data_IF_455341895410
#
_entry.id   IF_455341895410
#
_cell.length_a   1.000
_cell.length_b   1.000
_cell.length_c   1.000
_cell.angle_alpha   90.00
_cell.angle_beta   90.00
_cell.angle_gamma   90.00
#
_symmetry.space_group_name_H-M   'P 1'
#
loop_
_entity.id
_entity.type
_entity.pdbx_description
1 polymer ?
#
# COMPACT_ATOMS: atom_id res chain seq x y z
N UNK A 1 0.28 10.54 14.48
CA UNK A 1 -0.83 9.83 14.05
C UNK A 1 -1.48 8.92 13.98
N UNK A 2 -2.62 8.37 14.38
CA UNK A 2 -3.16 7.48 15.44
C UNK A 2 -2.95 6.16 13.82
N UNK A 3 -2.82 5.04 14.62
CA UNK A 3 -2.65 3.30 13.30
C UNK A 3 -2.99 2.56 13.99
N UNK A 4 -3.33 1.66 13.30
CA UNK A 4 -4.01 0.02 13.86
C UNK A 4 -3.03 -1.12 13.03
N UNK A 5 -2.63 -2.04 13.60
CA UNK A 5 -2.36 -3.22 12.72
C UNK A 5 -3.60 -4.13 12.32
N UNK A 6 -3.35 -4.90 11.47
CA UNK A 6 -4.01 -6.15 10.63
C UNK A 6 -3.01 -7.01 9.84
N UNK A 7 -3.85 -8.20 9.37
CA UNK A 7 -3.28 -8.63 9.10
C UNK A 7 -2.82 -8.70 7.62
N UNK A 8 -1.49 -8.92 6.94
CA UNK A 8 -0.63 -8.72 5.51
C UNK A 8 -2.12 -8.34 4.59
N UNK A 9 -2.59 -9.54 4.11
CA UNK A 9 -3.29 -9.96 3.30
C UNK A 9 -4.71 -8.45 3.20
N UNK A 10 -5.44 -8.19 4.92
CA UNK A 10 -6.20 -7.52 4.70
C UNK A 10 -5.94 -5.98 4.13
N UNK A 11 -4.65 -6.00 4.93
CA UNK A 11 -3.67 -4.68 4.49
C UNK A 11 -3.58 -4.17 2.79
N UNK A 12 -3.46 -5.64 1.88
CA UNK A 12 -3.09 -5.73 0.64
C UNK A 12 -4.56 -5.32 -0.03
N UNK A 13 -5.54 -5.91 0.46
CA UNK A 13 -6.54 -5.84 -0.06
C UNK A 13 -7.60 -4.36 0.30
N UNK A 14 -7.22 -3.96 1.24
CA UNK A 14 -7.40 -2.54 1.42
C UNK A 14 -6.23 -1.55 0.34
N UNK A 15 -5.42 -1.64 -0.06
CA UNK A 15 -4.29 -0.89 -0.79
C UNK A 15 -4.91 -0.96 -2.26
N UNK A 16 -5.46 -2.32 -2.72
CA UNK A 16 -5.81 -2.45 -3.53
C UNK A 16 -7.63 -2.06 -3.95
N UNK A 17 -8.46 -1.53 -2.84
CA UNK A 17 -9.27 -0.98 -2.61
C UNK A 17 -10.36 -1.84 -2.85
N UNK A 18 -10.53 -3.41 -2.48
CA UNK A 18 -11.06 -4.87 -2.56
C UNK A 18 -11.96 -5.02 -1.27
N UNK A 19 -11.10 -4.17 0.32
CA UNK A 19 -11.70 -3.96 1.02
C UNK A 19 -11.81 -2.90 1.93
N UNK A 20 -12.73 -2.12 2.66
CA UNK A 20 -13.03 -0.97 2.97
C UNK A 20 -13.32 -1.30 4.45
N UNK A 21 -13.59 -2.45 5.15
CA UNK A 21 -13.68 -2.58 6.89
C UNK A 21 -13.31 -4.24 7.19
N UNK A 22 -13.06 -3.56 8.35
CA UNK A 22 -12.09 -4.69 8.92
C UNK A 22 -12.76 -4.80 10.48
N UNK A 23 -12.94 -6.84 11.10
CA UNK A 23 -13.72 -6.75 12.30
C UNK A 23 -12.36 -6.36 13.11
N UNK A 24 -12.44 -5.97 14.44
CA UNK A 24 -11.65 -5.76 15.31
C UNK A 24 -12.44 -6.31 16.59
N UNK A 25 -11.66 -6.85 18.02
CA UNK A 25 -12.25 -7.35 19.21
C UNK A 25 -12.22 -6.14 19.83
N UNK A 26 -12.08 -4.95 19.74
CA UNK A 26 -12.44 -3.78 20.19
C UNK A 26 -12.92 -2.55 19.62
N UNK A 27 -13.71 -1.54 20.07
CA UNK A 27 -14.70 -0.17 19.69
C UNK A 27 -13.35 0.76 19.82
N UNK A 28 -13.75 1.69 19.18
CA UNK A 28 -12.89 3.24 19.17
C UNK A 28 -13.46 4.70 19.18
N UNK A 29 -13.61 5.37 19.40
CA UNK A 29 -14.13 6.59 19.09
C UNK A 29 -13.48 7.96 18.11
N UNK A 30 -11.88 7.41 18.09
CA UNK A 30 -11.16 7.44 17.02
C UNK A 30 -12.17 7.63 15.65
N UNK A 31 -12.10 8.98 14.97
CA UNK A 31 -12.92 8.51 13.39
C UNK A 31 -11.75 9.80 12.85
N UNK A 32 -11.57 9.79 11.55
CA UNK A 32 -10.98 9.92 10.15
C UNK A 32 -9.60 9.77 10.20
N UNK A 33 -8.19 10.49 10.13
CA UNK A 33 -7.23 9.94 9.44
C UNK A 33 -6.60 8.68 10.21
N UNK A 34 -6.40 7.31 9.95
CA UNK A 34 -5.52 6.27 10.48
C UNK A 34 -4.50 5.97 9.83
N UNK A 35 -3.35 5.60 10.13
CA UNK A 35 -2.73 4.98 9.56
C UNK A 35 -3.17 3.14 9.43
N UNK A 36 -2.53 2.60 8.16
CA UNK A 36 -3.19 0.83 8.58
C UNK A 36 -1.85 0.33 8.02
N UNK A 37 -0.83 -0.87 8.78
CA UNK A 37 -0.27 -1.13 8.90
C UNK A 37 -0.63 -3.09 9.09
N UNK A 38 0.66 -3.70 8.45
CA UNK A 38 0.48 -5.19 8.78
C UNK A 38 1.48 -5.56 10.27
N UNK A 39 0.90 -6.35 11.05
CA UNK A 39 1.71 -6.85 12.07
C UNK A 39 2.51 -8.04 11.74
N UNK A 40 3.54 -8.71 12.62
CA UNK A 40 4.53 -9.64 12.20
C UNK A 40 3.86 -11.06 11.42
N UNK A 41 3.66 -10.81 10.29
CA UNK A 41 3.11 -12.13 9.64
C UNK A 41 4.68 -12.85 8.85
N UNK A 42 4.41 -13.69 8.84
CA UNK A 42 5.54 -14.64 7.77
C UNK A 42 5.22 -15.73 7.09
N UNK A 43 4.41 -14.32 5.73
CA UNK A 43 3.39 -15.58 4.75
C UNK A 43 4.12 -14.71 3.50
N UNK A 44 4.84 -16.01 2.79
CA UNK A 44 5.35 -15.85 1.70
C UNK A 44 5.24 -14.52 0.73
N UNK A 45 5.72 -13.26 0.08
CA UNK A 45 4.83 -12.73 -0.89
C UNK A 45 4.17 -11.35 -0.27
N UNK A 46 3.72 -11.65 1.09
CA UNK A 46 3.44 -10.48 1.96
C UNK A 46 4.07 -9.73 2.60
N UNK A 47 3.70 -8.19 2.91
CA UNK A 47 4.33 -7.53 3.74
C UNK A 47 3.91 -7.47 5.48
N UNK A 48 5.58 -7.51 5.73
CA UNK A 48 5.31 -7.92 7.29
C UNK A 48 6.18 -6.49 7.66
N UNK A 49 5.25 -6.41 8.94
CA UNK A 49 5.74 -5.45 9.82
C UNK A 49 5.94 -3.91 9.18
N UNK A 50 4.51 -3.49 8.32
CA UNK A 50 5.00 -2.07 7.27
C UNK A 50 3.51 -1.30 7.34
N UNK A 51 3.82 0.04 7.70
CA UNK A 51 2.75 0.45 7.14
C UNK A 51 2.46 1.26 6.06
N UNK A 52 1.69 1.08 5.71
CA UNK A 52 1.29 0.87 4.01
C UNK A 52 -0.22 2.23 3.41
N UNK A 53 -0.44 2.56 4.44
CA UNK A 53 -1.54 3.66 3.70
C UNK A 53 -1.98 4.62 5.30
N UNK A 54 -2.63 5.79 4.35
CA UNK A 54 -3.82 6.51 5.36
C UNK A 54 -5.24 5.93 4.68
N UNK A 55 -6.16 5.79 5.90
CA UNK A 55 -7.49 5.51 5.48
C UNK A 55 -8.03 6.44 6.19
N UNK A 56 -8.68 6.66 6.16
CA UNK A 56 -10.32 7.68 6.51
C UNK A 56 -11.60 6.63 7.74
N UNK A 57 -11.29 5.96 8.91
CA UNK A 57 -11.54 5.89 10.00
C UNK A 57 -13.46 6.71 10.06
N UNK A 58 -14.56 6.01 9.40
CA UNK A 58 -15.31 6.41 9.36
C UNK A 58 -16.61 5.99 10.08
N UNK A 59 -16.66 4.98 10.11
CA UNK A 59 -17.43 4.19 11.10
C UNK A 59 -16.93 3.58 12.01
N UNK A 60 -18.06 3.13 12.71
CA UNK A 60 -16.94 1.89 13.85
C UNK A 60 -18.62 1.15 14.66
N UNK A 61 -18.74 -0.25 14.08
CA UNK A 61 -20.17 -0.32 14.86
C UNK A 61 -19.96 -1.95 15.67
N UNK A 62 -20.47 -2.19 16.42
CA UNK A 62 -20.82 -3.18 16.45
C UNK A 62 -21.87 -4.43 16.47
N UNK A 63 -20.86 -5.33 15.76
CA UNK A 63 -22.08 -6.46 15.34
C UNK A 63 -22.38 -7.39 15.70
N UNK A 64 -21.44 -8.28 16.93
CA UNK A 64 -21.86 -9.12 17.97
C UNK A 64 -21.22 -8.35 19.12
N UNK A 65 -20.97 -9.24 20.27
CA UNK A 65 -20.58 -8.59 21.63
C UNK A 65 -19.47 -8.95 21.25
N UNK A 66 -18.67 -7.78 21.34
CA UNK A 66 -17.45 -7.64 21.89
C UNK A 66 -16.61 -7.91 19.86
N UNK A 67 -16.84 -7.51 19.15
CA UNK A 67 -17.09 -7.70 17.74
C UNK A 67 -17.31 -6.12 16.64
N UNK A 68 -16.36 -5.41 16.79
CA UNK A 68 -16.24 -4.46 15.67
C UNK A 68 -16.26 -4.19 14.68
N UNK A 69 -16.81 -3.87 13.71
CA UNK A 69 -16.68 -3.48 12.10
C UNK A 69 -16.06 -2.05 12.18
N UNK A 70 -15.15 -1.81 11.93
CA UNK A 70 -14.46 -0.28 11.38
C UNK A 70 -14.78 -0.54 10.18
N UNK A 71 -14.91 0.93 9.46
CA UNK A 71 -15.31 0.99 8.40
C UNK A 71 -14.45 2.47 7.87
N UNK A 72 -14.05 1.87 6.63
CA UNK A 72 -13.30 2.89 5.81
C UNK A 72 -13.52 3.75 4.28
N UNK A 73 -12.73 4.69 4.45
CA UNK A 73 -13.27 5.17 3.03
C UNK A 73 -12.45 4.39 2.09
N UNK A 74 -13.38 4.53 0.63
CA UNK A 74 -12.53 3.94 -0.50
C UNK A 74 -11.08 4.28 -1.22
N UNK A 75 -11.21 5.95 -0.41
CA UNK A 75 -10.69 6.18 -0.93
C UNK A 75 -9.02 6.39 -0.04
N UNK A 76 -8.10 5.63 -0.70
CA UNK A 76 -7.26 4.99 0.59
C UNK A 76 -5.78 6.02 -0.34
N UNK A 77 -5.03 6.76 0.71
CA UNK A 77 -3.93 6.92 0.72
C UNK A 77 -2.45 6.29 0.63
N UNK A 78 -2.26 6.02 -0.45
CA UNK A 78 -0.73 4.86 0.11
C UNK A 78 0.53 5.92 0.38
N UNK A 79 0.61 5.72 1.07
CA UNK A 79 1.98 6.00 1.80
C UNK A 79 3.20 5.34 1.43
N UNK A 80 4.73 6.10 1.39
CA UNK A 80 6.15 5.23 1.21
C UNK A 80 6.09 4.40 2.66
N UNK A 81 6.28 3.18 2.44
CA UNK A 81 6.39 2.01 3.78
C UNK A 81 7.37 2.43 4.27
N UNK A 82 6.91 2.11 5.53
CA UNK A 82 7.98 2.70 6.56
C UNK A 82 7.89 1.04 7.27
N UNK A 83 8.93 0.80 8.39
CA UNK A 83 9.22 -0.01 9.17
C UNK A 83 8.42 0.11 10.56
N UNK A 84 7.12 -0.88 10.76
CA UNK A 84 6.55 -0.42 12.06
C UNK A 84 6.32 -2.00 12.74
N UNK A 85 6.11 -2.05 13.93
CA UNK A 85 5.55 -2.93 14.33
C UNK A 85 3.62 -2.89 14.92
N UNK A 86 3.25 -3.34 13.47
CA UNK A 86 1.73 -3.28 13.67
C UNK A 86 1.01 -4.31 14.88
N UNK A 87 0.27 -3.47 15.94
CA UNK A 87 -0.90 -4.26 16.69
C UNK A 87 -2.14 -4.37 16.50
N UNK A 88 -2.85 -5.35 17.04
CA UNK A 88 -4.28 -5.50 16.99
C UNK A 88 -5.22 -4.40 18.11
N UNK A 89 -4.21 -3.31 18.36
CA UNK A 89 -4.73 -1.70 19.29
C UNK A 89 -4.73 -0.97 18.45
N UNK A 90 -4.92 0.40 18.74
CA UNK A 90 -4.70 1.59 18.19
C UNK A 90 -3.23 1.81 19.01
N UNK A 91 -2.64 2.66 18.31
CA UNK A 91 -1.46 2.82 18.92
C UNK A 91 -0.86 4.43 17.86
N UNK A 92 0.07 4.85 18.23
CA UNK A 92 0.55 6.33 17.74
C UNK A 92 1.86 5.75 16.77
N UNK A 93 2.17 6.58 15.55
CA UNK A 93 2.92 6.66 14.62
C UNK A 93 3.40 8.51 14.69
N UNK A 94 4.92 8.42 14.04
CA UNK A 94 5.69 9.62 14.12
C UNK A 94 4.62 10.49 12.94
N UNK A 95 4.58 11.75 12.46
CA UNK A 95 3.82 12.32 11.52
C UNK A 95 5.24 12.25 10.50
N UNK A 96 6.00 11.91 10.84
CA UNK A 96 7.72 12.64 10.17
C UNK A 96 7.65 11.67 9.23
N UNK A 97 7.12 10.29 9.56
CA UNK A 97 7.82 8.97 8.77
C UNK A 97 6.25 8.93 7.93
N UNK A 98 5.16 9.95 7.97
CA UNK A 98 3.99 9.38 6.90
C UNK A 98 4.24 10.46 5.91
N UNK A 99 5.07 10.10 4.95
CA UNK A 99 5.03 10.36 3.41
C UNK A 99 3.96 9.76 2.58
N UNK A 100 3.07 10.81 1.90
CA UNK A 100 2.34 10.25 1.28
C UNK A 100 2.40 10.27 -0.39
N UNK A 101 1.75 9.18 -1.20
CA UNK A 101 2.64 9.11 -2.58
C UNK A 101 1.49 9.57 -3.00
N UNK A 102 2.03 10.44 -4.78
CA UNK A 102 0.79 11.34 -5.25
C UNK A 102 0.03 10.55 -6.19
N UNK A 103 -0.02 9.05 -6.18
CA UNK A 103 -1.15 8.30 -6.47
C UNK A 103 -0.55 6.84 -6.07
N UNK A 104 -1.79 6.23 -5.31
CA UNK A 104 -1.87 4.82 -5.25
C UNK A 104 -1.34 3.66 -6.15
N UNK A 105 0.12 4.26 -6.43
CA UNK A 105 0.82 2.60 -7.05
C UNK A 105 0.62 1.04 -7.13
N UNK A 106 -0.29 0.76 -5.73
CA UNK A 106 -0.36 -0.86 -5.57
C UNK A 106 -1.84 -0.81 -6.22
N UNK A 107 -2.65 -0.14 -6.46
CA UNK A 107 -3.86 -0.31 -7.03
C UNK A 107 -3.53 0.20 -8.34
N UNK A 108 -4.04 -1.24 -9.32
CA UNK A 108 -4.18 -1.25 -10.99
C UNK A 108 -4.79 -0.23 -11.62
N UNK A 109 -5.82 0.25 -11.07
CA UNK A 109 -6.63 1.56 -11.81
C UNK A 109 -5.79 2.97 -11.18
N UNK A 110 -5.00 3.32 -10.17
CA UNK A 110 -4.40 4.24 -9.81
C UNK A 110 -2.92 3.93 -10.77
N UNK A 111 -2.31 3.43 -10.96
CA UNK A 111 -1.29 3.13 -11.50
C UNK A 111 -1.46 3.52 -13.02
N UNK A 112 -2.61 2.81 -13.45
CA UNK A 112 -2.40 3.23 -14.95
C UNK A 112 -3.12 4.52 -15.14
N UNK A 113 -3.99 5.31 -14.43
CA UNK A 113 -4.02 6.88 -14.12
C UNK A 113 -2.91 7.60 -14.19
N UNK A 114 -1.78 7.26 -13.08
CA UNK A 114 -0.79 7.91 -12.95
C UNK A 114 0.26 8.03 -14.27
N UNK A 115 0.24 6.75 -14.98
CA UNK A 115 0.79 6.39 -16.35
C UNK A 115 0.48 7.57 -17.53
N UNK A 116 -1.22 7.55 -17.49
CA UNK A 116 -1.11 7.93 -18.67
C UNK A 116 -1.10 9.44 -18.54
N UNK A 117 -1.33 10.39 -17.33
CA UNK A 117 -0.98 11.55 -16.75
C UNK A 117 0.66 12.23 -17.47
N UNK A 118 1.29 10.86 -16.98
CA UNK A 118 2.99 11.20 -17.83
C UNK A 118 2.83 11.05 -19.25
N UNK A 119 2.13 10.07 -19.94
CA UNK A 119 1.99 10.12 -21.14
C UNK A 119 1.34 11.31 -21.83
N UNK A 120 0.34 11.69 -21.18
CA UNK A 120 -0.60 12.82 -22.20
C UNK A 120 0.01 13.96 -21.64
N UNK A 121 0.96 14.33 -20.90
CA UNK A 121 1.87 15.32 -20.39
C UNK A 121 3.34 15.50 -21.60
N UNK A 122 3.70 14.10 -22.30
CA UNK A 122 4.64 14.00 -23.11
C UNK A 122 4.30 14.02 -23.94
N UNK A 123 3.56 13.93 -24.50
CA UNK A 123 2.62 13.66 -25.77
C UNK A 123 1.98 14.87 -26.50
N UNK A 124 1.55 15.92 -25.30
CA UNK A 124 1.36 17.70 -25.43
C UNK A 124 2.88 18.09 -25.78
N UNK A 125 3.55 17.63 -25.12
CA UNK A 125 5.08 18.60 -24.90
C UNK A 125 5.44 17.94 -26.24
N UNK A 126 5.64 17.03 -26.84
CA UNK A 126 6.21 16.45 -28.10
C UNK A 126 5.47 17.44 -29.24
N UNK A 127 4.55 17.35 -29.11
CA UNK A 127 3.36 18.08 -29.99
C UNK A 127 3.61 19.53 -30.00
N UNK A 128 3.51 20.32 -28.74
CA UNK A 128 4.25 21.58 -29.09
C UNK A 128 6.00 21.52 -29.48
N UNK A 129 6.50 20.80 -29.66
CA UNK A 129 7.80 20.78 -29.90
C UNK A 129 8.38 19.60 -30.70
N UNK A 130 7.89 20.11 -31.68
CA UNK A 130 8.35 18.84 -32.66
C UNK A 130 9.77 18.37 -33.53
N UNK A 131 10.64 19.38 -33.04
CA UNK A 131 12.03 19.22 -33.53
C UNK A 131 12.56 18.79 -32.17
N UNK A 132 12.12 18.45 -31.04
CA UNK A 132 12.89 18.11 -30.02
C UNK A 132 13.35 16.56 -29.72
N UNK A 133 14.72 16.57 -29.85
CA UNK A 133 15.58 15.48 -30.00
C UNK A 133 15.26 14.65 -28.68
N UNK A 134 15.25 15.68 -27.23
CA UNK A 134 14.76 14.85 -25.76
C UNK A 134 13.99 16.18 -24.87
N UNK A 135 13.32 16.00 -24.26
CA UNK A 135 12.43 16.43 -22.94
C UNK A 135 13.63 17.05 -22.28
N UNK A 136 14.03 18.31 -22.35
CA UNK A 136 14.86 18.62 -20.88
C UNK A 136 14.25 18.35 -20.01
N UNK A 137 14.74 18.11 -18.67
CA UNK A 137 14.40 17.78 -17.27
C UNK A 137 14.12 18.75 -16.40
N UNK A 138 14.78 20.40 -16.85
CA UNK A 138 14.16 21.46 -16.51
C UNK A 138 13.12 22.06 -16.69
N UNK A 139 11.99 21.29 -18.24
CA UNK A 139 11.36 21.54 -18.32
C UNK A 139 9.85 20.57 -18.07
N UNK A 140 10.35 19.32 -17.47
CA UNK A 140 9.59 18.83 -16.72
C UNK A 140 8.55 19.53 -15.78
N UNK A 141 7.61 19.62 -15.26
CA UNK A 141 6.45 20.26 -14.36
C UNK A 141 6.84 19.39 -13.35
N UNK A 142 6.90 19.97 -11.76
CA UNK A 142 7.30 19.48 -10.58
C UNK A 142 6.16 18.00 -10.36
N UNK A 143 5.32 18.04 -10.72
CA UNK A 143 3.98 17.30 -10.42
C UNK A 143 4.50 15.74 -11.07
N UNK A 144 4.70 16.01 -12.35
CA UNK A 144 5.30 14.77 -13.38
C UNK A 144 6.56 14.21 -12.96
N UNK A 145 7.80 14.89 -12.48
CA UNK A 145 8.63 14.50 -11.75
C UNK A 145 8.02 13.78 -10.48
N UNK A 146 7.91 14.51 -9.53
CA UNK A 146 7.41 13.61 -8.88
C UNK A 146 6.27 12.32 -8.94
N UNK A 147 5.51 12.58 -9.97
CA UNK A 147 4.99 11.53 -9.96
C UNK A 147 6.05 10.18 -10.51
N UNK A 148 6.44 10.42 -11.93
CA UNK A 148 7.45 9.62 -12.29
C UNK A 148 8.57 8.86 -11.32
N UNK A 149 8.88 10.09 -10.24
CA UNK A 149 10.16 9.17 -9.39
C UNK A 149 9.51 8.54 -8.31
N UNK A 150 8.33 8.96 -7.97
CA UNK A 150 7.50 7.92 -6.32
C UNK A 150 7.29 6.84 -6.92
N UNK A 151 6.95 6.41 -8.02
CA UNK A 151 7.08 5.14 -8.76
C UNK A 151 7.61 3.97 -7.99
N UNK A 152 9.10 4.08 -8.91
CA UNK A 152 10.25 3.46 -8.84
C UNK A 152 11.00 3.60 -7.25
N UNK A 153 10.48 4.74 -6.82
CA UNK A 153 10.99 4.78 -5.24
C UNK A 153 10.52 4.16 -4.05
N UNK A 154 8.86 4.31 -4.48
CA UNK A 154 7.90 3.38 -3.65
C UNK A 154 8.03 1.81 -4.01
N UNK A 155 8.33 1.02 -5.33
CA UNK A 155 8.53 0.08 -5.14
C UNK A 155 9.53 -0.51 -4.45
N UNK A 156 10.72 -0.15 -4.53
CA UNK A 156 11.95 -0.06 -3.88
C UNK A 156 12.07 -0.10 -2.23
N UNK A 157 11.42 0.80 -1.98
CA UNK A 157 11.01 0.38 -0.29
C UNK A 157 9.92 -0.13 -0.13
N UNK A 158 9.00 -0.88 -1.19
CA UNK A 158 8.03 -1.52 -0.95
C UNK A 158 8.59 -3.27 -0.55
N UNK A 159 9.45 -3.78 -1.84
CA UNK A 159 10.55 -4.77 -1.42
C UNK A 159 11.45 -5.27 -0.35
N UNK A 160 11.21 -4.36 0.54
CA UNK A 160 12.25 -4.43 1.42
C UNK A 160 11.13 -5.06 2.69
N UNK A 161 9.89 -4.93 2.99
CA UNK A 161 8.91 -5.49 3.54
C UNK A 161 8.49 -7.06 2.70
N UNK A 162 8.29 -7.68 2.00
CA UNK A 162 7.92 -8.62 1.16
C UNK A 162 8.72 -9.55 2.24
N UNK A 163 8.07 -10.66 2.66
CA UNK A 163 8.13 -11.73 3.11
C UNK A 163 8.81 -12.98 2.60
N UNK A 164 10.55 -12.79 2.41
CA UNK A 164 11.05 -14.04 1.31
C UNK A 164 10.52 -15.69 1.99
N UNK A 165 9.85 -16.10 1.40
CA UNK A 165 9.95 -18.30 1.78
C UNK A 165 10.96 -18.80 2.25
N UNK A 166 10.68 -19.62 3.53
CA UNK A 166 11.65 -19.99 4.24
C UNK A 166 12.19 -21.20 3.20
N UNK A 167 12.79 -22.37 3.69
CA UNK A 167 13.25 -23.37 2.77
C UNK A 167 12.57 -24.19 2.77
N UNK A 168 11.75 -24.53 4.16
CA UNK A 168 9.96 -25.69 4.23
C UNK A 168 9.29 -25.10 3.45
N UNK A 169 9.24 -23.70 3.29
CA UNK A 169 7.60 -23.57 2.64
C UNK A 169 8.03 -23.26 0.86
N UNK A 170 9.18 -23.18 0.72
CA UNK A 170 9.66 -23.59 -0.99
C UNK A 170 9.67 -25.15 -0.93
N UNK A 171 9.90 -26.01 -0.55
CA UNK A 171 9.50 -27.04 -0.52
C UNK A 171 8.36 -27.63 -0.64
N UNK A 172 7.23 -27.45 0.00
CA UNK A 172 6.01 -27.07 0.38
C UNK A 172 5.33 -26.83 -1.03
N UNK A 173 5.81 -26.01 -1.16
CA UNK A 173 5.15 -25.31 -3.14
C UNK A 173 5.91 -25.82 -3.98
N UNK A 174 6.95 -26.50 -3.62
CA UNK A 174 7.53 -27.26 -4.79
C UNK A 174 6.27 -29.22 -5.12
N UNK A 175 6.67 -29.25 -3.91
CA UNK A 175 5.82 -30.57 -3.85
C UNK A 175 4.07 -30.48 -4.26
N UNK A 176 3.29 -29.27 -3.89
CA UNK A 176 1.61 -28.84 -4.02
C UNK A 176 2.08 -28.93 -5.59
N UNK A 177 3.37 -28.21 -6.07
CA UNK A 177 3.27 -27.66 -7.93
C UNK A 177 3.02 -28.73 -8.18
N UNK A 178 4.15 -29.75 -7.95
CA UNK A 178 4.79 -31.14 -9.22
C UNK A 178 3.84 -32.41 -8.82
N UNK A 179 2.95 -32.51 -7.81
CA UNK A 179 2.69 -33.45 -7.35
C UNK A 179 3.47 -34.98 -7.53
N UNK A 180 4.83 -34.86 -7.53
CA UNK A 180 5.98 -35.89 -7.38
C UNK A 180 6.07 -36.11 -6.34
N UNK A 181 5.87 -37.14 -5.19
CA UNK A 181 6.83 -37.56 -4.28
C UNK A 181 8.19 -37.84 -4.57
N UNK A 182 9.39 -37.48 -3.68
CA UNK A 182 10.45 -37.47 -4.35
C UNK A 182 10.89 -38.98 -4.41
N UNK A 183 11.40 -39.83 -5.63
CA UNK A 183 12.29 -40.78 -5.54
C UNK A 183 13.43 -40.85 -4.71
#
# INVERSE_FOLDING_TARGET
MKAVGMEPQVLIDILVGAKIGVVYPFGTDHRGDLVVTSYALKQAGLPSSMAGAVVQLEDVEETAPGNFVWKFNPDVTLIRPFKVHGTMELFDVDDDLIHAEPTNWFNVEKENEGHAKIADWMDSYVAAHPDIDRIPRAEIPDEIAALAISFDEWREAYFNFLFKPLKAQKQELRTKRYDVDPL
#
